data_IF_787450991085
#
_entry.id   IF_787450991085
#
_cell.length_a   1.000
_cell.length_b   1.000
_cell.length_c   1.000
_cell.angle_alpha   90.00
_cell.angle_beta   90.00
_cell.angle_gamma   90.00
#
_symmetry.space_group_name_H-M   'P 1'
#
loop_
_entity.id
_entity.type
_entity.pdbx_description
1 polymer ?
#
# COMPACT_ATOMS: atom_id res chain seq x y z
N UNK A 1 5.70 10.06 16.92
CA UNK A 1 6.47 9.94 14.81
C UNK A 1 5.24 10.23 13.91
N UNK A 2 5.09 10.33 12.92
CA UNK A 2 4.07 10.72 11.78
C UNK A 2 4.70 9.55 10.97
N UNK A 3 4.46 8.81 10.21
CA UNK A 3 3.88 8.14 9.50
C UNK A 3 3.78 8.22 7.89
N UNK A 4 4.34 8.31 7.29
CA UNK A 4 4.19 8.72 5.87
C UNK A 4 2.84 7.96 5.18
N UNK A 5 2.07 8.28 4.77
CA UNK A 5 0.14 7.58 4.03
C UNK A 5 0.40 8.18 2.50
N UNK A 6 0.01 7.50 1.61
CA UNK A 6 0.05 8.06 0.27
C UNK A 6 -1.11 7.32 -0.27
N UNK A 7 -2.21 7.60 -0.86
CA UNK A 7 -2.84 7.19 -1.47
C UNK A 7 -2.54 7.08 -3.39
N UNK A 8 -2.45 5.41 -3.42
CA UNK A 8 -2.54 5.11 -4.95
C UNK A 8 -3.72 4.54 -5.64
N UNK A 9 -4.10 4.64 -6.84
CA UNK A 9 -5.11 4.31 -7.67
C UNK A 9 -4.54 3.01 -8.24
N UNK A 10 -5.01 1.53 -7.41
CA UNK A 10 -4.31 0.25 -7.86
C UNK A 10 -4.65 0.20 -9.20
N UNK A 11 -4.73 -1.30 -10.34
CA UNK A 11 -5.03 -1.63 -11.71
C UNK A 11 -4.74 -0.71 -12.57
N UNK A 12 -4.73 0.41 -12.53
CA UNK A 12 -4.56 2.27 -13.40
C UNK A 12 -3.43 2.61 -13.24
N UNK A 13 -2.78 3.05 -14.69
CA UNK A 13 -1.76 4.18 -14.70
C UNK A 13 -2.28 5.59 -15.05
N UNK A 14 -3.78 5.54 -14.72
CA UNK A 14 -4.43 7.04 -14.70
C UNK A 14 -5.11 7.73 -13.46
N UNK A 15 -4.80 8.83 -13.34
CA UNK A 15 -5.81 8.71 -11.84
C UNK A 15 -6.83 9.12 -11.43
N UNK A 16 -7.92 8.71 -10.63
CA UNK A 16 -9.32 8.63 -10.30
C UNK A 16 -9.72 7.37 -11.36
N UNK A 17 -9.00 6.30 -11.31
CA UNK A 17 -9.37 5.46 -12.01
C UNK A 17 -8.48 3.92 -11.40
N UNK A 18 -9.24 2.70 -11.84
CA UNK A 18 -9.05 1.55 -10.63
C UNK A 18 -9.44 1.63 -9.33
N UNK A 19 -8.95 1.07 -8.18
CA UNK A 19 -9.12 0.87 -6.71
C UNK A 19 -8.07 1.73 -6.16
N UNK A 20 -8.74 2.80 -5.27
CA UNK A 20 -8.07 3.68 -4.17
C UNK A 20 -7.28 2.70 -3.09
N UNK A 21 -6.15 3.12 -2.83
CA UNK A 21 -5.50 2.10 -1.68
C UNK A 21 -4.85 3.01 -0.95
N UNK A 22 -4.84 3.23 0.35
CA UNK A 22 -4.03 3.47 1.23
C UNK A 22 -2.85 3.05 1.43
N UNK A 23 -1.88 3.35 1.37
CA UNK A 23 -0.10 2.83 1.28
C UNK A 23 0.65 3.69 2.52
N UNK A 24 1.04 2.89 3.52
CA UNK A 24 2.15 3.24 4.53
C UNK A 24 3.00 2.73 4.42
N UNK A 25 4.79 3.28 4.07
CA UNK A 25 5.62 3.14 3.83
C UNK A 25 6.07 2.74 5.81
N UNK A 26 6.40 1.47 5.81
CA UNK A 26 6.94 0.88 7.21
C UNK A 26 8.70 0.36 6.58
N UNK A 27 9.45 1.12 7.84
CA UNK A 27 11.26 1.28 7.63
C UNK A 27 11.24 -0.55 7.96
N UNK A 28 10.57 -1.46 8.26
CA UNK A 28 10.90 -2.84 8.30
C UNK A 28 10.06 -3.48 7.63
N UNK A 29 10.21 -4.09 6.95
CA UNK A 29 8.79 -5.39 6.15
C UNK A 29 8.69 -6.47 7.23
N UNK A 30 7.68 -6.74 7.21
CA UNK A 30 7.29 -7.80 8.43
C UNK A 30 8.28 -8.79 7.81
N UNK A 31 9.20 -9.18 8.73
CA UNK A 31 9.97 -10.66 8.17
C UNK A 31 9.18 -11.88 8.73
N UNK A 32 7.89 -12.28 7.39
CA UNK A 32 7.34 -13.74 7.54
C UNK A 32 6.55 -13.30 5.74
N UNK A 33 6.22 -14.21 5.09
CA UNK A 33 5.37 -14.04 4.10
C UNK A 33 4.34 -14.83 4.66
N UNK A 34 3.23 -14.33 4.78
CA UNK A 34 2.01 -14.74 5.38
C UNK A 34 0.96 -16.10 4.63
N UNK A 35 1.58 -17.29 5.58
CA UNK A 35 1.13 -18.55 5.04
C UNK A 35 -0.23 -18.39 4.64
N UNK A 36 -0.59 -19.02 3.42
CA UNK A 36 -1.81 -19.28 3.21
C UNK A 36 -2.78 -19.88 4.25
N UNK A 37 -3.60 -19.24 4.65
CA UNK A 37 -4.99 -19.76 5.08
C UNK A 37 -5.97 -19.13 4.17
#
# INVERSE_FOLDING_TARGET
MKLPIFIADAFTATAFRGNPAAVCLLERAPVTPASSQ
#
